data_IF_653552130224
#
_entry.id   IF_653552130224
#
_cell.length_a   1.000
_cell.length_b   1.000
_cell.length_c   1.000
_cell.angle_alpha   90.00
_cell.angle_beta   90.00
_cell.angle_gamma   90.00
#
_symmetry.space_group_name_H-M   'P 1'
#
loop_
_entity.id
_entity.type
_entity.pdbx_description
1 polymer ?
#
# COMPACT_ATOMS: atom_id res chain seq x y z
N UNK A 1 2.16 7.35 -3.43
CA UNK A 1 1.55 7.65 -5.34
C UNK A 1 1.01 8.67 -5.65
N UNK A 2 1.73 9.48 -6.70
CA UNK A 2 0.80 10.52 -7.38
C UNK A 2 -0.79 9.96 -7.77
N UNK A 3 -1.64 10.37 -7.77
CA UNK A 3 -3.21 9.89 -8.76
C UNK A 3 -2.86 9.76 -10.16
N UNK A 4 -2.25 10.53 -10.65
CA UNK A 4 -1.48 10.99 -12.13
C UNK A 4 -1.41 9.63 -13.00
N UNK A 5 -0.42 9.21 -11.97
CA UNK A 5 0.39 7.59 -12.62
C UNK A 5 -0.30 6.60 -11.81
N UNK A 6 -1.72 6.39 -11.14
CA UNK A 6 -2.64 5.12 -11.40
C UNK A 6 -3.59 5.44 -12.14
N UNK A 7 -3.86 6.31 -12.82
CA UNK A 7 -4.87 6.83 -14.07
C UNK A 7 -4.54 6.44 -15.07
N UNK A 8 -2.95 6.44 -15.50
CA UNK A 8 -2.64 6.13 -17.03
C UNK A 8 -2.69 4.44 -16.87
N UNK A 9 -2.38 4.11 -15.55
CA UNK A 9 -2.11 2.32 -16.07
C UNK A 9 -3.04 1.47 -15.87
N UNK A 10 -3.10 0.28 -16.73
CA UNK A 10 -4.17 -0.66 -17.30
C UNK A 10 -4.66 -1.36 -15.77
N UNK A 11 -6.18 -1.97 -15.89
CA UNK A 11 -6.87 -2.33 -14.64
C UNK A 11 -6.44 -3.11 -13.86
N UNK A 12 -5.46 -4.46 -15.18
CA UNK A 12 -4.57 -5.55 -14.55
C UNK A 12 -3.75 -4.72 -13.29
N UNK A 13 -2.89 -4.05 -14.28
CA UNK A 13 -1.28 -3.30 -13.06
C UNK A 13 -1.88 -2.40 -11.86
N UNK A 14 -2.84 -2.57 -11.80
CA UNK A 14 -3.72 -1.63 -10.67
C UNK A 14 -3.96 -2.83 -9.85
N UNK A 15 -4.94 -4.11 -10.06
CA UNK A 15 -4.68 -5.47 -9.22
C UNK A 15 -3.78 -5.54 -8.66
N UNK A 16 -2.84 -5.61 -9.58
CA UNK A 16 -1.02 -6.01 -9.03
C UNK A 16 -0.46 -5.53 -7.81
N UNK A 17 -0.65 -4.22 -8.14
CA UNK A 17 -0.48 -2.63 -7.31
C UNK A 17 -0.99 -2.99 -6.01
N UNK A 18 -2.26 -3.28 -5.98
CA UNK A 18 -3.15 -3.20 -4.82
C UNK A 18 -2.73 -5.17 -4.13
N UNK A 19 -2.52 -5.72 -4.74
CA UNK A 19 -1.84 -7.05 -3.99
C UNK A 19 -0.60 -6.49 -3.19
N UNK A 20 0.52 -6.22 -3.96
CA UNK A 20 1.36 -5.84 -3.70
C UNK A 20 1.21 -4.65 -1.99
N UNK A 21 0.77 -4.02 -2.15
CA UNK A 21 0.41 -2.91 -1.20
C UNK A 21 -0.11 -3.93 -0.09
N UNK A 22 -1.33 -4.70 -0.63
CA UNK A 22 -1.78 -5.45 0.98
C UNK A 22 -0.64 -6.26 1.60
N UNK A 23 0.03 -7.44 0.83
CA UNK A 23 1.19 -7.84 1.10
C UNK A 23 2.29 -6.86 2.09
N UNK A 24 2.84 -5.77 1.75
CA UNK A 24 2.99 -4.88 2.52
C UNK A 24 2.71 -4.91 3.68
N UNK A 25 1.28 -4.22 3.61
CA UNK A 25 0.44 -3.97 4.97
C UNK A 25 0.50 -4.91 6.12
N UNK A 26 0.46 -6.07 5.57
CA UNK A 26 0.43 -7.27 6.50
C UNK A 26 1.77 -7.54 7.05
N UNK A 27 3.39 -7.01 6.24
CA UNK A 27 4.35 -7.22 6.86
C UNK A 27 4.44 -6.39 7.96
N UNK A 28 3.95 -5.09 7.94
CA UNK A 28 4.08 -3.34 8.39
C UNK A 28 2.97 -3.64 9.79
N UNK A 29 1.99 -4.91 9.72
CA UNK A 29 1.33 -5.37 11.24
C UNK A 29 1.93 -6.24 11.14
N UNK A 30 3.50 -7.34 11.05
CA UNK A 30 3.42 -8.11 11.61
C UNK A 30 4.58 -7.34 12.44
N UNK A 31 5.60 -6.88 11.57
CA UNK A 31 6.46 -5.53 12.48
C UNK A 31 6.48 -5.16 13.28
N UNK A 32 4.89 -4.74 13.55
CA UNK A 32 4.17 -3.58 14.59
C UNK A 32 3.95 -4.68 16.18
N UNK A 33 3.32 -5.71 15.58
CA UNK A 33 3.33 -6.68 16.66
C UNK A 33 4.55 -7.70 17.10
N UNK A 34 5.74 -7.47 16.18
CA UNK A 34 6.82 -7.72 17.18
C UNK A 34 8.01 -6.56 17.54
N UNK A 35 7.21 -5.57 17.72
CA UNK A 35 7.51 -4.34 18.02
C UNK A 35 9.07 -3.91 17.16
N UNK A 36 9.21 -3.87 16.25
CA UNK A 36 10.28 -4.33 15.44
C UNK A 36 10.21 -2.88 14.06
N UNK A 37 8.44 -2.26 14.50
CA UNK A 37 8.23 -1.52 13.48
C UNK A 37 8.97 0.02 14.08
N UNK A 38 9.97 0.90 13.20
CA UNK A 38 10.87 1.96 13.02
C UNK A 38 9.82 2.92 12.59
N UNK A 39 9.15 2.62 11.78
CA UNK A 39 8.35 4.07 10.90
C UNK A 39 6.39 3.89 10.89
N UNK A 40 5.66 3.94 11.87
CA UNK A 40 4.28 4.01 11.50
C UNK A 40 3.77 4.82 11.17
N UNK A 41 4.30 5.77 10.40
CA UNK A 41 3.60 6.21 9.78
C UNK A 41 3.67 5.58 7.93
N UNK A 42 4.44 4.55 7.76
CA UNK A 42 4.07 3.93 6.72
C UNK A 42 3.15 2.95 6.59
N UNK A 43 2.32 2.55 7.71
CA UNK A 43 1.42 2.09 7.84
C UNK A 43 -0.05 3.10 7.39
N UNK A 44 0.41 4.10 8.28
CA UNK A 44 -1.09 5.29 7.07
C UNK A 44 -0.85 5.61 5.78
N UNK A 45 0.41 5.45 4.96
CA UNK A 45 0.72 5.76 4.02
C UNK A 45 -0.18 4.87 2.85
N UNK A 46 0.66 3.65 3.49
CA UNK A 46 0.08 2.07 2.99
C UNK A 46 -1.46 2.24 2.39
N UNK A 47 -2.00 2.38 3.48
CA UNK A 47 -3.62 2.34 3.81
C UNK A 47 -4.06 3.73 2.53
N UNK A 48 -3.71 4.81 2.62
CA UNK A 48 -4.23 5.87 1.80
C UNK A 48 -3.67 5.37 -0.22
N UNK A 49 -2.65 4.75 0.05
CA UNK A 49 -2.05 4.28 -1.07
C UNK A 49 -3.29 3.24 -2.00
N UNK A 50 -3.57 2.26 -1.04
CA UNK A 50 -4.37 1.20 -1.38
C UNK A 50 -6.24 1.82 -1.59
N UNK A 51 -6.24 3.01 -1.23
CA UNK A 51 -7.62 3.68 -1.21
C UNK A 51 -7.50 4.46 -2.64
N UNK A 52 -6.46 5.06 -2.88
CA UNK A 52 -6.13 5.81 -3.91
C UNK A 52 -6.26 4.65 -5.31
N UNK A 53 -5.53 3.43 -5.49
CA UNK A 53 -5.60 2.39 -6.37
C UNK A 53 -6.65 1.40 -6.71
N UNK A 54 -8.08 1.97 -5.48
CA UNK A 54 -9.06 0.86 -5.62
C UNK A 54 -10.16 2.27 -6.09
N UNK A 55 -9.50 3.68 -6.19
CA UNK A 55 -10.50 4.43 -6.79
C UNK A 55 -10.57 4.41 -8.11
#
# INVERSE_FOLDING_TARGET
MKMEELQERTQEELLHIVDELYQEQFNLKFQMATRQLTDTSRLRQVRRDIARAKT
#
